data_IF_758338873834
#
_entry.id   IF_758338873834
#
_cell.length_a   1.000
_cell.length_b   1.000
_cell.length_c   1.000
_cell.angle_alpha   90.00
_cell.angle_beta   90.00
_cell.angle_gamma   90.00
#
_symmetry.space_group_name_H-M   'P 1'
#
loop_
_entity.id
_entity.type
_entity.pdbx_description
1 polymer ?
#
# COMPACT_ATOMS: atom_id res chain seq x y z
N UNK A 1 13.76 -14.27 13.56
CA UNK A 1 13.01 -13.64 14.09
C UNK A 1 12.41 -13.86 15.51
N UNK A 2 12.99 -12.75 16.35
CA UNK A 2 12.60 -12.72 17.80
C UNK A 2 11.00 -12.51 18.10
N UNK A 3 10.18 -13.66 18.13
CA UNK A 3 9.14 -13.25 18.08
C UNK A 3 8.56 -13.07 19.45
N UNK A 4 7.50 -12.60 19.69
CA UNK A 4 7.32 -12.09 20.83
C UNK A 4 7.30 -13.16 22.13
N UNK A 5 7.42 -12.62 23.12
CA UNK A 5 7.38 -13.22 24.77
C UNK A 5 6.23 -13.18 24.79
N UNK A 6 6.02 -14.69 26.27
CA UNK A 6 4.54 -14.63 26.41
C UNK A 6 4.30 -13.26 27.33
N UNK A 7 5.16 -12.92 27.90
CA UNK A 7 5.00 -11.34 28.65
C UNK A 7 4.15 -10.30 27.86
N UNK A 8 4.90 -9.96 26.49
CA UNK A 8 4.44 -9.32 25.62
C UNK A 8 3.23 -9.48 25.16
N UNK A 9 2.51 -11.11 24.67
CA UNK A 9 1.63 -11.22 23.92
C UNK A 9 0.70 -11.07 25.32
N UNK A 10 0.85 -11.81 26.64
CA UNK A 10 -0.17 -11.30 27.47
C UNK A 10 -0.83 -9.71 27.57
N UNK A 11 0.15 -8.55 27.85
CA UNK A 11 0.51 -7.12 28.12
C UNK A 11 -0.46 -7.19 26.93
N UNK A 12 0.19 -7.10 25.90
CA UNK A 12 -0.85 -6.68 24.30
C UNK A 12 -2.14 -6.77 24.44
N UNK A 13 -3.07 -8.37 24.64
CA UNK A 13 -4.12 -8.99 24.87
C UNK A 13 -5.16 -8.27 25.86
N UNK A 14 -4.11 -8.17 26.90
CA UNK A 14 -4.68 -7.21 28.11
C UNK A 14 -5.12 -5.85 28.06
N UNK A 15 -3.98 -5.10 27.43
CA UNK A 15 -4.22 -3.78 26.20
C UNK A 15 -5.57 -3.23 25.75
N UNK A 16 -5.65 -4.48 24.82
CA UNK A 16 -6.45 -4.40 24.08
C UNK A 16 -8.06 -4.73 24.72
N UNK A 17 -8.33 -5.51 26.00
CA UNK A 17 -9.33 -5.93 26.74
C UNK A 17 -9.58 -4.53 27.54
N UNK A 18 -9.02 -3.67 27.34
CA UNK A 18 -8.91 -2.22 28.05
C UNK A 18 -9.28 -1.06 27.03
N UNK A 19 -9.13 -1.22 25.66
CA UNK A 19 -9.58 -0.31 24.77
C UNK A 19 -8.23 0.45 24.95
N UNK A 20 -6.66 0.23 25.34
CA UNK A 20 -5.66 0.85 25.34
C UNK A 20 -5.00 -0.19 24.75
N UNK A 21 -4.27 0.75 23.49
CA UNK A 21 -3.32 0.20 22.50
C UNK A 21 -1.39 0.31 23.53
N UNK A 22 -0.32 -0.40 23.15
CA UNK A 22 1.06 -0.12 23.51
C UNK A 22 0.94 1.53 23.61
N UNK A 23 0.82 2.07 22.66
CA UNK A 23 1.19 3.66 22.45
C UNK A 23 0.28 4.53 22.74
N UNK A 24 -0.74 4.45 23.44
CA UNK A 24 -1.47 4.69 24.24
C UNK A 24 -2.90 5.47 23.51
N UNK A 25 -2.70 4.50 21.96
CA UNK A 25 -4.18 4.63 21.59
C UNK A 25 -5.44 3.98 21.41
N UNK A 26 -6.49 4.14 21.29
CA UNK A 26 -7.43 3.39 21.76
C UNK A 26 -7.41 2.56 20.57
N UNK A 27 -8.65 1.25 20.64
CA UNK A 27 -8.19 0.20 19.41
C UNK A 27 -8.44 0.58 18.31
N UNK A 28 -9.63 1.34 18.07
CA UNK A 28 -9.85 1.84 16.59
C UNK A 28 -9.08 3.43 15.66
N UNK A 29 -8.48 3.97 17.14
CA UNK A 29 -7.69 5.10 16.56
C UNK A 29 -6.03 4.76 15.48
N UNK A 30 -6.79 4.74 14.48
CA UNK A 30 -5.31 5.17 13.65
C UNK A 30 -3.89 5.52 13.84
N UNK A 31 -2.93 5.18 13.09
CA UNK A 31 -1.32 6.14 13.55
C UNK A 31 -1.79 7.34 13.16
N UNK A 32 -0.74 8.44 13.32
CA UNK A 32 -0.88 9.64 12.79
C UNK A 32 -0.60 9.35 10.93
N UNK A 33 -1.51 9.85 10.09
CA UNK A 33 -1.17 10.32 8.78
C UNK A 33 -0.81 11.39 8.06
N UNK A 34 0.30 11.25 7.29
CA UNK A 34 0.51 12.24 6.89
C UNK A 34 0.72 12.07 4.94
N UNK A 35 0.27 12.61 4.41
CA UNK A 35 0.18 12.76 2.67
C UNK A 35 0.79 13.82 2.17
N UNK A 36 1.51 13.67 1.38
CA UNK A 36 2.85 14.87 0.72
C UNK A 36 2.07 13.87 -0.94
N UNK A 37 1.54 15.10 -1.95
CA UNK A 37 0.99 14.51 -3.38
C UNK A 37 2.07 15.65 -4.36
N UNK A 38 2.53 15.13 -5.14
CA UNK A 38 3.21 15.76 -6.44
C UNK A 38 4.71 15.38 -5.84
N UNK A 39 5.34 14.62 -5.20
CA UNK A 39 6.69 14.31 -5.24
C UNK A 39 7.14 13.61 -6.18
N UNK A 40 6.90 13.21 -7.36
CA UNK A 40 7.53 12.54 -8.43
C UNK A 40 6.92 13.23 -9.51
N UNK A 41 7.83 15.01 -10.30
CA UNK A 41 7.04 15.89 -10.91
C UNK A 41 6.53 15.01 -12.42
N UNK A 42 7.74 14.26 -12.79
CA UNK A 42 7.20 12.99 -14.14
C UNK A 42 6.37 11.94 -14.03
N UNK A 43 5.44 11.83 -12.99
CA UNK A 43 4.57 10.87 -12.87
C UNK A 43 3.12 11.86 -12.99
N UNK A 44 2.13 10.93 -13.63
CA UNK A 44 1.12 12.03 -14.07
C UNK A 44 0.42 12.07 -12.31
N UNK A 45 0.33 11.41 -11.36
CA UNK A 45 -0.28 11.27 -9.83
C UNK A 45 1.31 11.16 -8.93
N UNK A 46 1.09 11.18 -8.10
CA UNK A 46 2.50 10.73 -6.85
C UNK A 46 1.96 11.21 -5.73
N UNK A 47 1.93 10.26 -4.71
CA UNK A 47 1.94 10.79 -3.45
C UNK A 47 2.92 10.27 -2.62
N UNK A 48 3.41 10.48 -1.15
CA UNK A 48 4.25 10.39 -0.27
C UNK A 48 3.38 9.95 1.20
N UNK A 49 2.78 8.81 1.47
CA UNK A 49 2.08 8.44 2.53
C UNK A 49 3.28 7.96 3.86
N UNK A 50 3.17 8.67 5.04
CA UNK A 50 3.41 7.92 6.11
C UNK A 50 2.93 8.39 7.57
N UNK A 51 2.88 6.73 7.74
CA UNK A 51 1.11 6.34 8.71
C UNK A 51 2.16 5.97 10.32
N UNK A 52 2.51 6.89 10.91
CA UNK A 52 3.50 6.71 12.04
C UNK A 52 5.00 6.03 11.75
N UNK A 53 5.77 5.15 11.58
CA UNK A 53 6.84 4.67 11.00
C UNK A 53 6.90 4.21 9.97
N UNK A 54 5.07 3.77 9.41
CA UNK A 54 5.39 2.91 8.01
C UNK A 54 5.68 4.52 6.99
N UNK A 55 5.99 4.62 6.08
CA UNK A 55 6.53 5.33 4.90
C UNK A 55 6.11 4.66 3.57
N UNK A 56 5.49 5.42 2.62
CA UNK A 56 5.51 4.50 1.02
C UNK A 56 5.65 5.62 0.18
N UNK A 57 5.41 4.74 -1.04
CA UNK A 57 5.31 6.36 -2.21
C UNK A 57 4.55 5.41 -3.43
N UNK A 58 3.63 5.99 -3.94
CA UNK A 58 2.95 5.47 -4.89
C UNK A 58 3.29 6.11 -6.23
N UNK A 59 2.99 6.13 -7.50
CA UNK A 59 3.19 6.70 -8.59
C UNK A 59 2.39 6.33 -9.63
N UNK A 60 1.64 7.06 -10.40
CA UNK A 60 0.49 6.71 -11.46
C UNK A 60 1.11 7.03 -12.55
N UNK A 61 0.92 6.47 -13.98
CA UNK A 61 1.15 6.52 -15.13
C UNK A 61 0.23 6.23 -16.16
N UNK A 62 -0.13 7.35 -16.82
CA UNK A 62 -1.94 7.40 -17.69
C UNK A 62 -1.04 6.94 -19.15
N UNK A 63 -1.13 6.09 -19.72
CA UNK A 63 -1.29 5.78 -21.29
C UNK A 63 -2.36 5.50 -22.19
N UNK A 64 -2.57 5.98 -22.96
CA UNK A 64 -3.67 6.03 -23.99
C UNK A 64 -3.60 4.32 -24.77
N UNK A 65 -4.27 3.31 -24.24
CA UNK A 65 -4.70 1.99 -24.82
C UNK A 65 -5.68 1.68 -25.90
N UNK A 66 -5.32 0.57 -26.54
CA UNK A 66 -6.82 0.05 -27.25
C UNK A 66 -7.24 -1.15 -26.54
N UNK A 67 -9.01 -0.93 -26.39
CA UNK A 67 -9.02 -1.58 -25.69
C UNK A 67 -9.03 -3.20 -25.72
N UNK A 68 -9.23 -4.47 -24.97
CA UNK A 68 -9.44 -5.59 -25.47
C UNK A 68 -10.69 -5.89 -26.49
N UNK A 69 -10.75 -6.52 -27.21
CA UNK A 69 -11.48 -7.27 -27.84
C UNK A 69 -12.69 -7.77 -27.13
N UNK A 70 -12.97 -8.73 -25.83
CA UNK A 70 -13.42 -8.75 -24.51
C UNK A 70 -14.40 -7.43 -24.15
N UNK A 71 -13.60 -6.60 -23.68
CA UNK A 71 -14.13 -5.01 -23.20
C UNK A 71 -13.85 -4.34 -23.81
N UNK A 72 -14.67 -3.70 -25.03
CA UNK A 72 -14.41 -1.90 -25.78
C UNK A 72 -14.47 -1.06 -24.50
N UNK A 73 -15.38 -0.95 -23.77
CA UNK A 73 -15.66 -0.04 -23.03
C UNK A 73 -14.68 -0.01 -21.46
N UNK A 74 -13.60 -0.59 -21.48
CA UNK A 74 -13.08 -0.80 -20.05
C UNK A 74 -11.51 -0.33 -20.61
N UNK A 75 -10.61 0.01 -19.86
CA UNK A 75 -9.40 0.31 -19.33
C UNK A 75 -8.39 -1.18 -18.30
N UNK A 76 -7.27 -0.62 -18.62
CA UNK A 76 -6.57 -1.92 -17.68
C UNK A 76 -6.20 -0.94 -16.78
N UNK A 77 -6.24 -1.56 -15.36
CA UNK A 77 -5.51 -0.93 -14.22
C UNK A 77 -4.59 -1.75 -14.00
N UNK A 78 -2.85 -1.85 -14.12
CA UNK A 78 -2.19 -2.45 -13.51
C UNK A 78 -1.19 -2.10 -12.24
N UNK A 79 -1.33 -2.95 -11.01
CA UNK A 79 -0.75 -2.49 -10.12
C UNK A 79 0.42 -3.16 -9.59
N UNK A 80 1.18 -2.67 -9.24
CA UNK A 80 2.77 -2.76 -8.88
C UNK A 80 3.28 -2.69 -7.51
N UNK A 81 3.64 -3.53 -6.65
CA UNK A 81 3.85 -2.76 -5.28
C UNK A 81 5.28 -3.70 -5.25
N UNK A 82 6.59 -2.68 -5.00
CA UNK A 82 7.78 -2.96 -4.53
C UNK A 82 7.93 -2.63 -2.85
N UNK A 83 8.78 -3.61 -2.52
CA UNK A 83 9.26 -3.72 -1.34
C UNK A 83 10.81 -3.29 -0.98
N UNK A 84 10.92 -2.11 -0.69
CA UNK A 84 12.59 -1.99 -0.51
C UNK A 84 13.41 -2.97 0.13
N UNK A 85 14.31 -3.41 -0.03
CA UNK A 85 15.21 -4.52 1.12
C UNK A 85 15.65 -3.23 2.34
N UNK A 86 15.78 -2.03 2.39
CA UNK A 86 16.04 -1.26 3.56
C UNK A 86 14.81 -0.81 4.36
N UNK A 87 13.55 -1.00 3.62
CA UNK A 87 12.18 -1.00 4.55
C UNK A 87 11.90 -1.58 5.74
N UNK A 88 12.67 -3.07 5.96
CA UNK A 88 12.87 -3.78 7.15
C UNK A 88 14.06 -4.84 6.93
N UNK A 89 14.74 -5.67 7.70
CA UNK A 89 15.59 -6.47 7.75
C UNK A 89 14.66 -7.91 7.50
N UNK A 90 13.70 -7.78 7.61
CA UNK A 90 12.74 -8.93 7.07
C UNK A 90 12.55 -9.11 4.96
N UNK A 91 12.91 -8.01 4.52
CA UNK A 91 12.82 -8.21 2.97
C UNK A 91 13.95 -8.38 2.82
N UNK A 92 15.30 -8.60 3.18
CA UNK A 92 16.18 -8.88 2.42
C UNK A 92 16.05 -10.22 2.23
N UNK A 93 16.71 -10.53 0.50
CA UNK A 93 16.27 -11.15 -0.05
C UNK A 93 15.55 -12.04 -0.79
N UNK A 94 14.75 -13.44 -0.67
CA UNK A 94 13.40 -13.35 -1.35
C UNK A 94 12.13 -13.12 -0.56
N UNK A 95 12.19 -12.73 1.21
CA UNK A 95 11.12 -12.26 1.60
C UNK A 95 10.36 -11.46 1.09
N UNK A 96 10.28 -9.92 0.39
CA UNK A 96 10.10 -9.22 0.12
C UNK A 96 9.13 -9.69 -0.73
N UNK A 97 9.67 -10.37 -2.19
CA UNK A 97 8.67 -11.23 -3.49
C UNK A 97 7.54 -11.41 -3.28
N UNK A 98 7.63 -12.18 -2.29
CA UNK A 98 5.78 -12.92 -1.70
C UNK A 98 4.86 -11.90 -1.28
N UNK A 99 5.00 -11.41 -0.10
CA UNK A 99 4.56 -10.15 0.24
C UNK A 99 4.59 -8.58 -0.54
N UNK A 100 5.28 -8.59 -1.63
CA UNK A 100 4.53 -7.90 -2.77
C UNK A 100 4.06 -8.02 -3.76
N UNK A 101 4.20 -9.53 -4.15
CA UNK A 101 3.03 -9.62 -5.10
C UNK A 101 1.62 -9.84 -4.07
N UNK A 102 1.45 -10.26 -3.16
CA UNK A 102 0.48 -10.32 -2.42
C UNK A 102 -0.41 -8.74 -2.49
N UNK A 103 0.54 -7.81 -1.71
CA UNK A 103 -0.35 -6.46 -1.95
C UNK A 103 -0.76 -5.82 -2.80
N UNK A 104 0.05 -6.33 -4.33
CA UNK A 104 -0.04 -6.02 -5.41
C UNK A 104 -1.32 -6.61 -6.03
N UNK A 105 -1.67 -8.20 -5.44
CA UNK A 105 -2.82 -8.64 -6.00
C UNK A 105 -3.99 -7.87 -5.44
N UNK A 106 -3.76 -8.01 -3.75
CA UNK A 106 -4.94 -6.90 -3.08
C UNK A 106 -5.60 -6.08 -3.64
N UNK A 107 -4.75 -4.75 -3.65
CA UNK A 107 -4.90 -3.50 -4.20
C UNK A 107 -5.76 -3.49 -5.40
N UNK A 108 -5.07 -4.40 -6.50
CA UNK A 108 -5.54 -4.35 -7.85
C UNK A 108 -6.84 -5.09 -7.44
N UNK A 109 -7.28 -6.04 -6.95
CA UNK A 109 -8.33 -6.54 -6.45
C UNK A 109 -9.46 -5.45 -6.13
N UNK A 110 -9.27 -3.98 -5.50
CA UNK A 110 -10.16 -2.94 -4.56
C UNK A 110 -10.20 -1.85 -5.60
N UNK A 111 -9.45 -2.01 -6.45
CA UNK A 111 -9.39 -0.75 -7.78
C UNK A 111 -9.89 -0.88 -8.54
N UNK A 112 -10.74 -1.94 -9.02
CA UNK A 112 -11.03 -2.57 -10.50
C UNK A 112 -12.72 -1.24 -10.69
N UNK A 113 -12.65 -0.42 -11.44
CA UNK A 113 -13.72 0.00 -12.08
C UNK A 113 -13.79 1.00 -12.58
N UNK A 114 -12.65 1.46 -13.52
CA UNK A 114 -13.57 2.90 -14.15
C UNK A 114 -14.18 2.15 -15.56
N UNK A 115 -15.32 3.22 -15.63
CA UNK A 115 -15.65 2.82 -17.28
C UNK A 115 -15.27 3.88 -18.04
N UNK A 116 -14.77 3.47 -19.33
CA UNK A 116 -14.23 4.51 -20.40
C UNK A 116 -15.20 4.13 -21.44
N UNK A 117 -14.69 5.39 -22.98
CA UNK A 117 -15.65 5.35 -24.09
C UNK A 117 -14.59 4.75 -24.80
N UNK A 118 -14.52 5.34 -26.14
CA UNK A 118 -14.14 4.81 -27.34
C UNK A 118 -12.48 4.60 -27.23
N UNK A 119 -12.48 5.43 -26.24
CA UNK A 119 -10.35 5.07 -25.72
C UNK A 119 -10.36 5.04 -24.99
N UNK A 120 -9.56 3.88 -24.23
CA UNK A 120 -9.48 3.41 -22.91
C UNK A 120 -8.51 3.78 -22.45
N UNK A 121 -8.13 4.75 -20.97
CA UNK A 121 -6.74 4.56 -20.30
C UNK A 121 -6.39 3.24 -20.09
N UNK A 122 -5.01 3.06 -19.89
CA UNK A 122 -4.70 2.39 -18.94
C UNK A 122 -3.51 2.92 -17.92
N UNK A 123 -3.38 2.45 -16.81
CA UNK A 123 -3.71 2.90 -15.61
C UNK A 123 -2.07 2.42 -15.11
N UNK A 124 -1.11 2.76 -14.66
CA UNK A 124 0.72 2.01 -14.38
C UNK A 124 0.07 2.52 -12.99
N UNK A 125 -0.03 1.69 -12.26
CA UNK A 125 0.37 2.25 -10.46
C UNK A 125 1.54 1.73 -9.75
N UNK A 126 2.55 2.55 -9.68
CA UNK A 126 3.71 1.99 -8.80
C UNK A 126 3.77 2.22 -7.55
N UNK A 127 3.97 1.70 -6.53
CA UNK A 127 3.98 1.55 -4.80
C UNK A 127 5.47 0.74 -4.54
N UNK A 128 5.91 2.08 -4.07
CA UNK A 128 7.42 1.41 -2.87
C UNK A 128 6.83 1.83 -1.98
N UNK A 129 7.56 0.79 -0.34
CA UNK A 129 7.18 0.69 0.67
C UNK A 129 8.97 1.24 1.08
N UNK A 130 9.53 2.07 1.55
CA UNK A 130 10.31 2.60 1.89
C UNK A 130 10.51 2.58 3.64
N UNK A 131 9.75 2.23 4.13
CA UNK A 131 9.60 1.91 5.87
C UNK A 131 8.35 1.42 5.91
N UNK A 132 8.52 -0.38 6.98
CA UNK A 132 7.42 -0.63 7.14
C UNK A 132 7.10 -0.83 8.77
N UNK A 133 6.47 -0.36 9.56
CA UNK A 133 6.22 -0.72 10.91
C UNK A 133 4.76 -1.34 11.18
N UNK A 134 4.47 -2.14 9.56
CA UNK A 134 3.16 -2.91 9.76
C UNK A 134 1.50 -1.52 8.98
N UNK A 135 0.65 -2.80 9.11
CA UNK A 135 -0.09 -1.83 7.71
C UNK A 135 -0.01 -1.35 6.60
N UNK A 136 0.39 -2.21 5.84
CA UNK A 136 1.08 -1.79 4.49
C UNK A 136 0.13 -1.53 3.88
N UNK A 137 -0.89 -2.60 3.41
CA UNK A 137 -2.09 -2.38 2.87
C UNK A 137 -2.72 -0.99 3.11
N UNK A 138 -3.45 -0.48 4.09
CA UNK A 138 -3.89 0.39 4.51
C UNK A 138 -3.24 1.75 3.82
N UNK A 139 -1.61 1.62 4.52
CA UNK A 139 -0.64 2.79 3.93
C UNK A 139 -0.60 2.66 2.56
N UNK A 140 -0.98 1.66 1.63
CA UNK A 140 -0.51 1.77 0.19
C UNK A 140 -1.64 2.48 -0.24
N UNK A 141 -3.31 1.45 -0.06
CA UNK A 141 -4.55 2.30 -0.22
C UNK A 141 -4.84 3.68 -0.20
N UNK A 142 -3.81 4.57 1.04
CA UNK A 142 -4.25 6.00 1.18
C UNK A 142 -2.97 6.87 0.26
N UNK A 143 -2.06 6.05 -0.53
CA UNK A 143 -1.17 6.54 -1.43
C UNK A 143 -1.93 7.07 -2.69
N UNK A 144 -2.73 5.69 -3.06
CA UNK A 144 -2.98 5.30 -4.81
C UNK A 144 -4.69 6.00 -5.04
N UNK A 145 -4.73 6.35 -3.99
CA UNK A 145 -6.44 6.96 -4.24
C UNK A 145 -7.27 8.38 -4.52
#
# INVERSE_FOLDING_TARGET
MVGLSEGEKHFIRGGIAQDLRADGRTRLQFRALTVETGIIPQANGSARVRMGATEVIASVKAELGKPTILHPDKGKVSIYVDCSPTAAPMFEGRGSEELSAELSVALQRCLLGGKSGAACWDLYIDGLVVSSDGNLLDALAAAIK
#
